data_IF_164467443665
#
_entry.id   IF_164467443665
#
_cell.length_a   1.000
_cell.length_b   1.000
_cell.length_c   1.000
_cell.angle_alpha   90.00
_cell.angle_beta   90.00
_cell.angle_gamma   90.00
#
_symmetry.space_group_name_H-M   'P 1'
#
loop_
_entity.id
_entity.type
_entity.pdbx_description
1 polymer ?
#
# COMPACT_ATOMS: atom_id res chain seq x y z
N UNK A 1 -28.54 -13.27 -43.32
CA UNK A 1 -28.84 -14.65 -44.25
C UNK A 1 -27.30 -14.73 -44.93
N UNK A 2 -26.82 -15.65 -44.30
CA UNK A 2 -27.06 -17.00 -45.00
C UNK A 2 -26.09 -18.11 -43.80
N UNK A 3 -26.48 -19.59 -43.41
CA UNK A 3 -26.29 -20.39 -42.75
C UNK A 3 -24.96 -21.19 -43.00
N UNK A 4 -24.63 -21.30 -41.64
CA UNK A 4 -23.78 -22.97 -41.11
C UNK A 4 -23.75 -24.20 -41.83
N UNK A 5 -22.81 -24.81 -41.96
CA UNK A 5 -22.54 -25.48 -41.17
C UNK A 5 -21.08 -25.94 -40.79
N UNK A 6 -20.41 -26.55 -39.64
CA UNK A 6 -20.44 -27.60 -38.55
C UNK A 6 -20.30 -29.02 -39.16
N UNK A 7 -19.73 -29.67 -39.06
CA UNK A 7 -19.03 -30.34 -37.45
C UNK A 7 -17.75 -31.44 -38.12
N UNK A 8 -17.13 -32.26 -37.29
CA UNK A 8 -15.09 -32.89 -37.37
C UNK A 8 -14.65 -33.83 -37.62
N UNK A 9 -13.13 -33.84 -37.25
CA UNK A 9 -13.12 -34.98 -37.41
C UNK A 9 -11.99 -35.18 -36.10
N UNK A 10 -12.70 -36.31 -35.67
CA UNK A 10 -11.68 -36.72 -34.72
C UNK A 10 -10.69 -38.22 -35.23
N UNK A 11 -9.20 -38.48 -34.78
CA UNK A 11 -8.72 -39.39 -34.89
C UNK A 11 -7.14 -40.07 -33.84
N UNK A 12 -8.37 -40.81 -32.95
CA UNK A 12 -7.35 -41.23 -32.07
C UNK A 12 -6.46 -42.57 -33.41
N UNK A 13 -4.56 -42.43 -32.62
CA UNK A 13 -3.39 -43.79 -33.14
C UNK A 13 -2.69 -43.87 -32.15
N UNK A 14 -2.75 -45.32 -31.33
CA UNK A 14 -1.94 -45.36 -30.43
C UNK A 14 -1.60 -46.39 -30.97
N UNK A 15 0.35 -46.72 -30.26
CA UNK A 15 1.34 -47.29 -30.31
C UNK A 15 2.30 -47.69 -31.16
N UNK A 16 3.30 -47.70 -30.63
CA UNK A 16 4.21 -48.78 -31.11
C UNK A 16 5.60 -48.73 -29.18
N UNK A 17 5.80 -49.71 -28.61
CA UNK A 17 6.67 -50.22 -27.29
C UNK A 17 8.03 -51.32 -28.12
N UNK A 18 9.05 -51.55 -28.10
CA UNK A 18 9.85 -52.23 -28.00
C UNK A 18 11.13 -51.71 -27.29
N UNK A 19 11.52 -52.50 -26.16
CA UNK A 19 12.41 -53.37 -25.81
C UNK A 19 13.54 -53.31 -25.87
N UNK A 20 14.96 -53.60 -25.51
CA UNK A 20 15.07 -53.59 -23.94
C UNK A 20 16.42 -53.84 -23.76
N UNK A 21 17.08 -54.07 -22.39
CA UNK A 21 18.60 -53.59 -22.02
C UNK A 21 18.39 -54.45 -20.39
N UNK A 22 18.74 -56.04 -19.68
CA UNK A 22 18.57 -56.02 -18.93
C UNK A 22 20.34 -55.62 -18.18
N UNK A 23 20.88 -55.98 -16.88
CA UNK A 23 20.70 -57.05 -16.08
C UNK A 23 22.03 -56.48 -14.82
N UNK A 24 21.34 -57.30 -13.62
CA UNK A 24 21.63 -57.81 -12.22
C UNK A 24 22.61 -57.03 -11.86
N UNK A 25 22.54 -57.92 -10.39
CA UNK A 25 21.65 -57.89 -9.40
C UNK A 25 22.32 -58.30 -7.75
N UNK A 26 21.71 -58.43 -7.02
CA UNK A 26 21.24 -59.78 -5.72
C UNK A 26 22.05 -59.11 -4.66
N UNK A 27 21.93 -59.57 -3.68
CA UNK A 27 20.97 -59.88 -3.05
C UNK A 27 21.31 -60.60 -1.37
N UNK A 28 20.31 -60.43 0.06
CA UNK A 28 20.93 -61.09 1.17
C UNK A 28 22.02 -61.09 2.24
N UNK A 29 22.06 -60.77 3.69
CA UNK A 29 21.06 -60.86 4.42
C UNK A 29 21.80 -60.35 5.33
N UNK A 30 21.12 -59.86 6.50
CA UNK A 30 20.69 -60.36 8.08
C UNK A 30 21.87 -59.53 8.93
N UNK A 31 21.21 -58.55 9.73
CA UNK A 31 21.31 -58.68 11.35
C UNK A 31 21.97 -57.50 12.39
N UNK A 32 21.36 -56.81 12.60
CA UNK A 32 21.54 -56.48 13.91
C UNK A 32 20.30 -55.70 14.89
N UNK A 33 20.28 -55.68 16.10
CA UNK A 33 19.25 -55.47 16.98
C UNK A 33 18.97 -54.27 17.63
N UNK A 34 17.91 -53.78 18.21
CA UNK A 34 17.75 -52.67 19.32
C UNK A 34 17.99 -51.03 18.98
N UNK A 35 17.50 -50.34 19.15
CA UNK A 35 16.36 -49.76 20.50
C UNK A 35 15.97 -48.80 20.67
N UNK A 36 14.61 -48.05 21.30
CA UNK A 36 14.55 -46.74 21.74
C UNK A 36 13.74 -45.94 20.42
N UNK A 37 12.97 -45.32 20.26
CA UNK A 37 11.75 -44.37 20.95
C UNK A 37 11.69 -43.21 20.60
N UNK A 38 10.41 -42.21 20.95
CA UNK A 38 10.05 -41.05 20.08
C UNK A 38 9.63 -40.68 18.93
N UNK A 39 8.17 -40.85 19.56
CA UNK A 39 7.17 -40.24 18.68
C UNK A 39 7.62 -38.48 18.67
N UNK A 40 8.30 -38.26 17.40
CA UNK A 40 8.50 -36.42 17.25
C UNK A 40 6.90 -35.86 17.09
N UNK A 41 6.02 -35.54 17.55
CA UNK A 41 5.36 -34.42 17.78
C UNK A 41 6.12 -33.19 17.06
N UNK A 42 5.87 -32.58 16.15
CA UNK A 42 6.37 -31.46 15.33
C UNK A 42 5.69 -30.12 16.10
N UNK A 43 6.04 -29.92 17.17
CA UNK A 43 6.14 -28.33 17.93
C UNK A 43 6.62 -27.45 17.11
N UNK A 44 6.57 -26.68 16.26
CA UNK A 44 6.79 -25.60 15.64
C UNK A 44 6.22 -24.80 16.43
N UNK A 45 6.95 -24.62 17.57
CA UNK A 45 7.07 -23.58 18.85
C UNK A 45 7.17 -22.13 18.40
N UNK A 46 6.19 -21.55 17.55
CA UNK A 46 6.42 -19.79 17.28
C UNK A 46 6.06 -19.10 18.53
N UNK A 47 6.95 -18.38 18.85
CA UNK A 47 7.44 -17.59 20.35
C UNK A 47 6.17 -16.61 20.06
N UNK A 48 4.79 -16.15 20.10
CA UNK A 48 4.24 -15.10 19.86
C UNK A 48 2.77 -15.39 19.77
N UNK A 49 2.26 -16.65 19.52
CA UNK A 49 0.80 -17.03 18.87
C UNK A 49 -0.08 -17.91 20.00
N UNK A 50 0.79 -17.59 21.67
CA UNK A 50 -0.21 -18.39 22.58
C UNK A 50 -1.66 -18.58 22.67
N UNK A 51 -2.32 -17.09 22.15
CA UNK A 51 -3.38 -16.72 22.54
C UNK A 51 -4.14 -17.04 21.18
N UNK A 52 -3.81 -16.54 19.98
CA UNK A 52 -4.36 -17.13 18.81
C UNK A 52 -5.63 -18.01 18.72
N UNK A 53 -6.89 -17.35 18.35
CA UNK A 53 -7.76 -18.76 17.87
C UNK A 53 -7.78 -19.06 16.19
N UNK A 54 -8.41 -19.79 15.84
CA UNK A 54 -8.58 -20.15 14.66
C UNK A 54 -10.14 -19.75 14.30
N UNK A 55 -10.03 -18.71 13.21
CA UNK A 55 -11.90 -17.86 13.13
C UNK A 55 -12.44 -18.65 11.76
N UNK A 56 -13.79 -18.77 10.92
CA UNK A 56 -14.23 -19.40 9.90
C UNK A 56 -13.98 -18.59 8.83
N UNK A 57 -13.27 -17.22 8.80
CA UNK A 57 -12.92 -16.31 7.88
C UNK A 57 -11.80 -15.53 8.04
N UNK A 58 -10.94 -14.63 6.93
CA UNK A 58 -10.43 -13.71 7.62
C UNK A 58 -10.92 -12.59 8.00
N UNK A 59 -10.07 -11.86 9.26
CA UNK A 59 -10.90 -10.85 9.81
C UNK A 59 -9.97 -9.60 10.06
N UNK A 60 -10.12 -8.28 8.63
CA UNK A 60 -9.64 -7.50 8.01
C UNK A 60 -10.07 -6.47 9.55
N UNK A 61 -9.20 -5.44 9.96
CA UNK A 61 -8.86 -4.76 11.06
C UNK A 61 -8.67 -3.49 10.31
N UNK A 62 -8.79 -2.50 11.14
CA UNK A 62 -8.23 -0.79 11.30
C UNK A 62 -7.06 -0.53 12.04
N UNK A 63 -6.45 0.03 12.03
CA UNK A 63 -5.48 0.97 12.59
C UNK A 63 -5.95 2.18 12.39
N UNK A 64 -5.85 3.18 13.38
CA UNK A 64 -6.69 4.82 13.33
C UNK A 64 -5.63 5.00 14.80
N UNK A 65 -4.96 6.14 14.23
CA UNK A 65 -4.31 6.82 15.46
C UNK A 65 -4.99 7.81 15.44
N UNK A 66 -4.88 8.55 17.20
CA UNK A 66 -5.41 9.30 17.78
C UNK A 66 -4.22 10.57 18.62
N UNK A 67 -4.70 11.44 19.14
CA UNK A 67 -3.85 12.36 19.95
C UNK A 67 -3.43 11.14 21.62
N UNK A 68 -2.20 10.15 21.48
CA UNK A 68 -1.98 9.35 22.65
C UNK A 68 -2.08 8.05 22.19
N UNK A 69 -2.60 7.84 21.16
CA UNK A 69 -2.67 6.24 20.95
C UNK A 69 -2.84 6.02 19.47
N UNK A 70 -2.93 4.79 19.39
CA UNK A 70 -3.81 3.85 18.60
C UNK A 70 -4.80 2.90 18.52
N UNK A 71 -6.26 3.11 17.89
CA UNK A 71 -7.04 1.88 17.82
C UNK A 71 -6.61 1.06 16.89
N UNK A 72 -7.36 -0.11 17.53
CA UNK A 72 -7.27 -1.06 16.81
C UNK A 72 -9.17 -1.75 16.70
N UNK A 73 -10.03 -1.63 15.44
CA UNK A 73 -11.22 -2.16 14.98
C UNK A 73 -11.28 -2.89 13.85
N UNK A 74 -12.68 -3.74 14.52
CA UNK A 74 -13.46 -5.10 13.30
C UNK A 74 -13.55 -3.64 12.17
N UNK A 75 -12.79 -4.07 10.96
CA UNK A 75 -13.19 -3.52 9.49
C UNK A 75 -14.62 -3.85 9.44
N UNK A 76 -15.25 -4.72 9.72
CA UNK A 76 -16.51 -4.74 9.25
C UNK A 76 -17.48 -4.27 10.03
N UNK A 77 -17.46 -4.31 11.22
CA UNK A 77 -18.62 -3.36 12.42
C UNK A 77 -18.25 -2.05 13.45
N UNK A 78 -16.67 -1.94 12.80
CA UNK A 78 -15.92 -1.03 13.53
C UNK A 78 -15.91 -0.87 15.21
N UNK A 79 -16.27 -1.92 15.39
CA UNK A 79 -16.48 -2.23 16.93
C UNK A 79 -14.46 -2.37 17.44
N UNK A 80 -14.41 -1.73 18.55
CA UNK A 80 -13.12 -0.63 18.76
C UNK A 80 -12.80 -2.67 19.84
N UNK A 81 -11.28 -2.92 19.33
CA UNK A 81 -10.64 -4.55 19.33
C UNK A 81 -10.22 -3.79 20.51
N UNK A 82 -9.24 -3.00 20.34
CA UNK A 82 -7.77 -2.92 21.26
C UNK A 82 -7.38 -1.17 21.07
N UNK A 83 -7.11 -1.13 22.62
CA UNK A 83 -6.10 0.78 22.55
C UNK A 83 -5.19 0.67 23.05
N UNK A 84 -3.91 1.27 21.77
CA UNK A 84 -2.54 0.71 22.44
C UNK A 84 -2.33 2.50 22.25
N UNK A 85 -1.63 2.92 23.73
CA UNK A 85 -1.17 4.05 23.92
C UNK A 85 0.04 4.45 23.39
N UNK A 86 0.39 6.07 22.90
CA UNK A 86 1.82 5.59 22.58
C UNK A 86 1.65 7.55 22.48
N UNK A 87 3.13 8.05 22.52
CA UNK A 87 3.10 9.22 23.28
C UNK A 87 3.15 9.83 21.44
N UNK A 88 3.44 11.22 20.68
CA UNK A 88 4.07 11.55 20.40
C UNK A 88 2.66 11.93 18.43
N UNK A 89 3.53 12.24 17.80
CA UNK A 89 2.26 12.34 16.31
C UNK A 89 3.11 10.92 15.95
N UNK A 90 1.52 9.74 15.35
CA UNK A 90 2.09 8.59 15.01
C UNK A 90 1.65 8.54 13.70
N UNK A 91 2.55 7.84 12.71
CA UNK A 91 1.90 7.82 11.34
C UNK A 91 2.04 6.06 11.10
N UNK A 92 0.95 5.77 10.38
CA UNK A 92 0.58 4.17 10.33
C UNK A 92 0.64 4.22 8.92
N UNK A 93 1.36 2.64 8.28
CA UNK A 93 1.49 2.30 7.09
C UNK A 93 1.19 0.76 7.23
N UNK A 94 0.63 -0.04 6.26
CA UNK A 94 0.58 -1.30 6.26
C UNK A 94 1.87 -2.00 5.74
N UNK A 95 2.18 -3.13 6.44
CA UNK A 95 3.19 -3.89 6.11
C UNK A 95 3.34 -4.75 5.07
N UNK A 96 1.91 -4.82 4.08
CA UNK A 96 2.22 -5.21 3.01
C UNK A 96 1.78 -6.90 3.02
N UNK A 97 1.68 -7.70 4.35
CA UNK A 97 1.72 -8.91 4.53
C UNK A 97 0.39 -9.02 5.14
N UNK A 98 -0.43 -8.24 4.88
CA UNK A 98 -1.99 -8.77 5.68
C UNK A 98 -2.28 -8.83 6.86
N UNK A 99 -1.06 -8.34 8.00
CA UNK A 99 -1.12 -8.41 9.09
C UNK A 99 -0.21 -7.53 9.71
N UNK A 100 0.65 -7.07 9.44
CA UNK A 100 1.41 -5.96 10.25
C UNK A 100 1.16 -4.63 9.60
N UNK A 101 1.64 -3.56 10.71
CA UNK A 101 1.36 -2.02 10.50
C UNK A 101 2.86 -1.86 11.30
N UNK A 102 3.42 -0.88 10.02
CA UNK A 102 4.62 0.07 10.36
C UNK A 102 3.43 1.26 10.94
N UNK A 103 4.93 1.63 12.72
CA UNK A 103 4.08 2.35 13.61
C UNK A 103 5.29 3.47 13.02
N UNK A 104 5.43 5.15 13.01
CA UNK A 104 6.63 5.56 13.08
C UNK A 104 7.06 6.03 14.39
N UNK A 105 8.02 6.34 14.92
CA UNK A 105 8.34 6.41 16.22
C UNK A 105 9.30 6.96 16.46
N UNK A 106 10.38 7.81 17.19
CA UNK A 106 11.52 8.80 17.42
C UNK A 106 12.85 7.81 17.05
N UNK A 107 12.76 6.16 17.29
CA UNK A 107 13.57 5.47 16.76
C UNK A 107 13.79 4.99 15.46
N UNK A 108 12.75 4.88 15.01
CA UNK A 108 12.15 4.69 13.21
C UNK A 108 11.23 3.63 12.92
N UNK A 109 10.64 2.79 12.28
CA UNK A 109 9.68 2.09 12.43
C UNK A 109 9.35 1.22 13.25
N UNK A 110 8.23 0.86 14.39
CA UNK A 110 8.18 0.06 14.95
C UNK A 110 7.27 -0.94 14.19
N UNK A 111 7.23 -2.36 14.09
CA UNK A 111 5.77 -3.31 14.00
C UNK A 111 5.01 -3.13 15.33
N UNK A 112 3.46 -3.40 14.09
CA UNK A 112 2.58 -3.46 15.03
C UNK A 112 2.06 -4.88 14.51
N UNK A 113 1.34 -5.74 15.60
CA UNK A 113 0.89 -7.23 14.71
C UNK A 113 -0.57 -6.44 15.23
N UNK A 114 -1.33 -6.47 14.24
CA UNK A 114 -2.99 -6.32 14.35
C UNK A 114 -3.46 -7.81 14.90
N UNK A 115 -2.72 -8.93 14.71
CA UNK A 115 -3.41 -9.65 15.27
C UNK A 115 -4.52 -10.73 14.47
N UNK A 116 -3.93 -10.46 13.20
CA UNK A 116 -4.74 -11.55 12.77
C UNK A 116 -4.38 -11.84 11.24
N UNK A 117 -4.42 -13.04 10.88
CA UNK A 117 -3.38 -13.57 9.59
C UNK A 117 -4.66 -14.64 9.21
N UNK A 118 -4.20 -15.13 7.71
CA UNK A 118 -4.54 -16.16 7.07
C UNK A 118 -3.72 -17.20 6.91
N UNK A 119 -3.23 -18.24 6.62
CA UNK A 119 -2.46 -19.05 6.30
C UNK A 119 -2.66 -19.98 5.49
N UNK A 120 -2.62 -19.99 4.28
CA UNK A 120 -2.60 -20.23 2.48
C UNK A 120 -2.63 -21.74 2.31
N UNK A 121 -3.35 -22.94 1.80
CA UNK A 121 -2.82 -24.08 1.85
C UNK A 121 -3.11 -24.93 0.45
N UNK A 122 -2.94 -23.50 -0.69
CA UNK A 122 -3.08 -23.80 -1.87
C UNK A 122 -4.76 -24.10 -2.10
N UNK A 123 -5.50 -24.63 -2.16
CA UNK A 123 -7.18 -24.98 -2.19
C UNK A 123 -7.67 -24.50 -0.85
N UNK A 124 -7.20 -24.01 0.32
CA UNK A 124 -8.22 -23.77 1.72
C UNK A 124 -7.26 -22.57 1.98
N UNK A 125 -7.50 -21.96 2.91
CA UNK A 125 -6.71 -21.24 3.98
C UNK A 125 -7.59 -21.24 5.37
N UNK A 126 -6.32 -21.25 6.60
CA UNK A 126 -6.84 -21.27 8.25
C UNK A 126 -6.61 -19.89 8.35
N UNK A 127 -7.78 -19.10 8.69
CA UNK A 127 -7.73 -17.91 9.36
C UNK A 127 -7.68 -17.94 11.17
N UNK A 128 -6.77 -16.99 11.08
CA UNK A 128 -6.72 -16.56 12.85
C UNK A 128 -6.76 -15.70 13.47
N UNK A 129 -7.22 -15.26 14.68
CA UNK A 129 -7.57 -14.18 14.69
C UNK A 129 -7.18 -14.06 16.98
N UNK A 130 -5.90 -13.21 17.18
CA UNK A 130 -5.67 -12.55 18.19
C UNK A 130 -5.54 -11.26 19.17
N UNK A 131 -5.35 -10.92 19.97
CA UNK A 131 -5.22 -9.64 20.26
C UNK A 131 -3.90 -8.82 19.60
N UNK A 132 -4.56 -7.90 19.29
CA UNK A 132 -3.26 -6.68 18.70
C UNK A 132 -2.06 -6.23 19.87
N UNK A 133 -0.82 -6.21 19.03
CA UNK A 133 0.50 -5.70 19.94
C UNK A 133 1.26 -5.18 19.40
N UNK A 134 1.40 -3.69 19.85
CA UNK A 134 2.87 -3.11 19.52
C UNK A 134 3.73 -4.43 20.25
N UNK A 135 4.63 -4.20 18.80
CA UNK A 135 5.62 -5.70 19.09
C UNK A 135 7.17 -4.49 19.94
N UNK A 136 8.39 -5.30 20.23
CA UNK A 136 9.76 -5.08 20.38
C UNK A 136 10.52 -4.86 19.10
N UNK A 137 10.27 -5.11 18.04
CA UNK A 137 10.68 -5.16 16.39
C UNK A 137 10.76 -3.61 16.23
N UNK A 138 11.87 -3.09 16.27
CA UNK A 138 12.11 -1.29 15.59
C UNK A 138 12.95 -1.76 14.46
N UNK A 139 12.43 -1.08 13.50
CA UNK A 139 13.93 -0.93 12.68
C UNK A 139 14.16 0.69 12.23
N UNK A 140 15.69 0.65 12.90
CA UNK A 140 16.25 1.63 13.16
C UNK A 140 16.59 3.02 11.89
N UNK A 141 16.45 4.10 12.19
CA UNK A 141 15.84 5.28 11.18
C UNK A 141 15.80 6.74 11.75
N UNK A 142 16.56 7.32 11.38
CA UNK A 142 16.47 9.06 11.89
C UNK A 142 15.28 10.01 11.16
N UNK A 143 14.42 10.20 11.93
CA UNK A 143 13.06 10.76 11.20
C UNK A 143 12.69 9.72 10.34
N UNK A 144 11.50 8.99 10.93
CA UNK A 144 10.85 8.20 9.86
C UNK A 144 10.20 8.58 8.92
N UNK A 145 10.19 8.48 7.49
CA UNK A 145 10.10 9.13 6.42
C UNK A 145 8.58 8.59 5.60
N UNK A 146 8.89 8.00 4.50
CA UNK A 146 7.90 7.13 3.73
C UNK A 146 7.85 5.76 3.65
N UNK A 147 6.30 5.05 3.32
CA UNK A 147 6.65 3.42 3.52
C UNK A 147 5.67 3.05 2.31
N UNK A 148 6.33 2.34 1.64
CA UNK A 148 5.83 2.16 0.17
C UNK A 148 5.94 0.97 -0.04
N UNK A 149 4.80 -0.01 -0.72
CA UNK A 149 4.82 -0.76 -0.78
C UNK A 149 4.50 -1.31 -2.57
N UNK A 150 5.04 -2.28 -3.19
CA UNK A 150 5.31 -2.44 -4.37
C UNK A 150 5.65 -3.70 -4.39
N UNK A 151 4.91 -4.27 -5.70
CA UNK A 151 5.74 -5.82 -6.15
C UNK A 151 5.99 -6.78 -5.37
N UNK A 152 5.02 -6.62 -3.88
CA UNK A 152 5.69 -7.75 -2.78
C UNK A 152 6.61 -7.53 -1.96
N UNK A 153 6.98 -6.29 -1.95
CA UNK A 153 7.38 -5.79 -1.43
C UNK A 153 7.52 -4.62 0.00
N UNK A 154 7.95 -3.92 0.74
CA UNK A 154 7.95 -2.96 1.37
C UNK A 154 9.06 -2.25 1.66
N UNK A 155 8.76 -0.73 1.60
CA UNK A 155 10.55 0.13 1.50
C UNK A 155 10.28 1.12 2.33
N UNK A 156 10.85 1.04 3.58
CA UNK A 156 10.93 2.24 4.39
C UNK A 156 12.11 3.04 3.96
N UNK A 157 11.82 4.65 4.04
CA UNK A 157 12.42 5.32 3.68
C UNK A 157 12.67 6.40 5.26
N UNK A 158 14.09 6.62 5.61
CA UNK A 158 14.27 7.56 6.89
C UNK A 158 14.89 8.85 6.29
N UNK A 159 14.22 9.66 6.33
CA UNK A 159 14.62 11.01 6.21
C UNK A 159 15.80 11.42 6.91
N UNK A 160 16.19 11.18 8.41
CA UNK A 160 17.10 11.94 8.28
C UNK A 160 18.82 11.71 8.34
N UNK A 161 18.56 10.31 8.16
CA UNK A 161 19.56 9.35 7.47
C UNK A 161 20.13 8.78 6.20
N UNK A 162 18.96 9.17 4.90
CA UNK A 162 19.02 8.89 3.82
C UNK A 162 18.76 7.40 3.79
N UNK A 163 18.32 6.42 4.73
CA UNK A 163 18.41 5.05 4.75
C UNK A 163 17.45 4.39 3.76
N UNK A 164 17.45 3.25 3.28
CA UNK A 164 16.26 2.47 2.64
C UNK A 164 16.47 1.47 2.84
N UNK A 165 15.54 0.85 3.48
CA UNK A 165 15.15 -0.61 4.01
C UNK A 165 14.71 -1.40 3.22
N UNK A 166 14.86 -2.42 2.88
CA UNK A 166 13.84 -3.13 1.63
C UNK A 166 13.78 -4.31 2.30
N UNK A 167 12.86 -4.72 2.35
CA UNK A 167 11.85 -5.81 2.67
C UNK A 167 10.89 -7.08 1.50
N UNK A 168 10.85 -8.18 1.77
CA UNK A 168 9.95 -9.06 0.98
C UNK A 168 8.86 -9.29 1.69
N UNK A 169 7.64 -8.70 1.43
CA UNK A 169 6.45 -8.34 2.66
C UNK A 169 6.28 -9.39 3.33
N UNK A 170 6.15 -10.48 2.61
CA UNK A 170 5.58 -12.30 3.37
C UNK A 170 6.48 -12.67 4.26
N UNK A 171 7.67 -12.08 4.41
CA UNK A 171 8.63 -12.27 5.36
C UNK A 171 8.47 -11.72 6.88
N UNK A 172 7.51 -11.04 6.83
CA UNK A 172 6.81 -10.52 8.26
C UNK A 172 6.13 -11.33 8.81
N UNK A 173 5.32 -12.44 8.29
CA UNK A 173 4.68 -13.50 8.66
C UNK A 173 5.71 -14.23 9.24
N UNK A 174 7.06 -14.68 9.45
CA UNK A 174 8.06 -15.49 9.85
C UNK A 174 8.24 -15.12 10.77
N UNK A 175 8.37 -13.37 11.02
CA UNK A 175 8.91 -12.81 12.19
C UNK A 175 9.34 -11.53 12.20
N UNK A 176 10.41 -11.47 12.23
CA UNK A 176 10.87 -9.86 12.35
C UNK A 176 12.38 -10.05 11.44
N UNK A 177 12.58 -10.09 10.35
CA UNK A 177 13.05 -10.21 8.83
C UNK A 177 14.30 -9.19 9.03
N UNK A 178 15.60 -9.30 8.43
CA UNK A 178 16.58 -8.39 8.33
C UNK A 178 16.26 -7.35 7.23
N UNK A 179 16.25 -6.52 6.87
CA UNK A 179 16.13 -5.18 5.52
C UNK A 179 17.50 -5.72 4.59
N UNK A 180 17.33 -5.88 3.40
CA UNK A 180 18.06 -4.91 2.24
C UNK A 180 18.58 -3.49 2.75
N UNK A 181 19.71 -2.88 2.74
CA UNK A 181 20.39 -1.84 2.68
C UNK A 181 20.89 -0.88 2.27
N UNK A 182 19.80 0.23 1.48
CA UNK A 182 21.06 1.60 1.17
C UNK A 182 20.89 2.49 1.76
N UNK A 183 21.53 3.21 1.08
CA UNK A 183 21.82 4.78 1.43
C UNK A 183 21.77 5.76 0.37
N UNK A 184 21.14 6.54 0.28
CA UNK A 184 20.87 8.48 -0.35
C UNK A 184 21.95 8.98 -0.43
N UNK A 185 22.35 9.70 -1.11
CA UNK A 185 24.02 10.39 -1.29
C UNK A 185 24.00 11.48 -0.45
N UNK A 186 22.52 12.17 0.21
CA UNK A 186 22.54 13.11 1.04
C UNK A 186 21.12 12.35 1.72
N UNK A 187 21.02 12.86 3.32
CA UNK A 187 19.56 12.49 3.79
C UNK A 187 18.91 13.85 3.13
N UNK A 188 17.38 13.74 3.19
CA UNK A 188 16.02 14.46 2.77
C UNK A 188 14.96 13.71 2.33
N UNK A 189 14.03 14.01 2.83
CA UNK A 189 12.31 14.08 3.16
C UNK A 189 12.52 13.90 1.38
N UNK A 190 12.21 11.94 1.15
CA UNK A 190 12.39 11.15 -0.02
C UNK A 190 11.77 10.20 0.06
N UNK A 191 11.57 9.29 -0.95
CA UNK A 191 10.52 8.03 -1.15
C UNK A 191 11.97 7.21 -1.83
N UNK A 192 11.77 5.48 -2.01
CA UNK A 192 12.17 4.70 -2.53
C UNK A 192 11.11 3.17 -2.43
N UNK A 193 11.10 2.69 -4.42
CA UNK A 193 10.04 1.77 -4.29
C UNK A 193 10.94 0.57 -5.07
N UNK A 194 10.59 -0.42 -4.57
CA UNK A 194 11.48 -1.66 -5.29
C UNK A 194 10.38 -2.49 -6.51
N UNK A 195 10.93 -2.34 -7.59
CA UNK A 195 9.69 -2.61 -8.79
C UNK A 195 10.25 -4.07 -8.89
N UNK A 196 9.20 -5.18 -9.68
CA UNK A 196 9.01 -6.60 -9.78
C UNK A 196 10.64 -7.18 -10.06
N UNK A 197 11.60 -6.57 -11.26
CA UNK A 197 12.48 -7.13 -11.65
C UNK A 197 13.76 -6.47 -10.51
N UNK A 198 13.83 -6.06 -9.39
CA UNK A 198 14.54 -6.07 -7.96
C UNK A 198 15.01 -4.58 -8.31
N UNK A 199 14.74 -4.01 -9.70
CA UNK A 199 15.48 -2.45 -9.69
C UNK A 199 15.05 -2.00 -8.23
N UNK A 200 15.73 -0.77 -7.84
CA UNK A 200 15.58 0.23 -6.71
C UNK A 200 15.46 1.78 -7.62
N UNK A 201 14.04 2.42 -7.68
CA UNK A 201 13.96 3.83 -7.89
C UNK A 201 13.83 4.26 -6.70
N UNK A 202 14.62 5.68 -6.29
CA UNK A 202 14.54 6.52 -4.89
C UNK A 202 15.17 8.15 -5.45
N UNK A 203 14.13 8.85 -4.89
CA UNK A 203 14.33 10.21 -4.35
C UNK A 203 16.01 10.96 -4.99
N UNK A 204 16.40 11.83 -5.37
CA UNK A 204 17.39 12.23 -5.42
C UNK A 204 16.92 14.03 -4.77
N UNK A 205 17.97 14.46 -3.33
CA UNK A 205 17.94 15.50 -2.73
C UNK A 205 19.01 15.77 -1.36
N UNK A 206 18.25 16.43 -0.52
CA UNK A 206 19.24 17.21 0.13
C UNK A 206 18.58 18.08 1.56
N UNK A 207 19.05 18.27 2.14
CA UNK A 207 18.29 19.31 3.59
C UNK A 207 17.56 20.65 2.63
N UNK A 208 18.04 20.95 1.61
CA UNK A 208 17.68 22.10 0.89
C UNK A 208 16.81 21.74 -0.27
N UNK A 209 17.15 21.07 -1.45
CA UNK A 209 16.57 21.10 -2.45
C UNK A 209 16.72 19.67 -2.63
N UNK A 210 15.57 19.25 -3.60
CA UNK A 210 14.73 17.92 -4.12
C UNK A 210 14.18 18.02 -5.24
N UNK A 211 15.34 17.58 -6.10
CA UNK A 211 15.36 17.33 -8.16
C UNK A 211 15.12 16.37 -8.67
N UNK A 212 14.89 15.55 -8.26
CA UNK A 212 14.20 14.51 -9.29
C UNK A 212 14.41 13.08 -8.61
N UNK A 213 14.59 11.57 -9.21
CA UNK A 213 14.86 10.28 -8.68
C UNK A 213 15.67 10.14 -9.83
N UNK A 214 16.78 9.14 -9.05
CA UNK A 214 17.10 7.66 -10.32
C UNK A 214 16.89 6.30 -9.72
N UNK A 215 17.39 5.36 -10.42
CA UNK A 215 17.31 4.27 -10.44
C UNK A 215 18.97 3.05 -10.91
N UNK A 216 18.43 2.10 -9.48
CA UNK A 216 19.61 1.10 -9.44
C UNK A 216 18.99 -0.28 -10.12
N UNK A 217 19.83 -1.02 -10.27
CA UNK A 217 20.05 -2.18 -10.64
C UNK A 217 20.06 -2.99 -9.38
N UNK A 218 20.30 -4.52 -9.16
CA UNK A 218 20.20 -5.53 -8.03
C UNK A 218 21.60 -5.50 -7.31
N UNK A 219 22.52 -4.62 -8.19
CA UNK A 219 24.24 -4.46 -7.58
C UNK A 219 24.10 -2.71 -7.05
N UNK A 220 23.54 -2.36 -7.50
CA UNK A 220 23.65 -0.93 -6.81
C UNK A 220 23.96 0.12 -7.71
N UNK A 221 24.30 -0.77 -9.19
CA UNK A 221 24.66 0.38 -10.17
C UNK A 221 23.49 0.73 -11.01
N UNK A 222 24.24 2.45 -10.86
CA UNK A 222 23.19 3.84 -11.62
C UNK A 222 22.63 3.42 -12.92
N UNK A 223 21.48 3.09 -13.14
CA UNK A 223 20.85 2.40 -14.71
C UNK A 223 20.29 3.62 -15.32
N UNK A 224 19.47 4.53 -14.10
CA UNK A 224 18.67 5.99 -14.92
C UNK A 224 18.45 6.99 -14.35
N UNK A 225 18.94 8.19 -14.78
CA UNK A 225 18.51 9.42 -13.65
C UNK A 225 17.61 10.52 -14.23
N UNK A 226 16.65 10.85 -13.85
CA UNK A 226 15.91 12.73 -14.18
C UNK A 226 16.28 13.10 -12.72
N UNK A 227 16.66 14.25 -13.28
CA UNK A 227 16.29 15.93 -12.01
C UNK A 227 15.37 16.92 -12.76
N UNK A 228 14.86 16.21 -13.33
CA UNK A 228 13.76 17.49 -14.36
C UNK A 228 12.15 17.14 -13.51
N UNK A 229 12.71 17.15 -11.81
CA UNK A 229 11.46 17.54 -11.11
C UNK A 229 11.45 18.16 -9.69
N UNK A 230 11.38 18.87 -9.54
CA UNK A 230 11.45 20.23 -8.73
C UNK A 230 10.95 19.90 -7.56
N UNK A 231 11.33 20.11 -6.30
CA UNK A 231 10.95 19.50 -5.31
C UNK A 231 9.56 17.92 -5.34
N UNK A 232 10.56 16.97 -5.92
CA UNK A 232 9.92 15.92 -6.19
C UNK A 232 9.25 15.51 -4.74
N UNK A 233 8.43 14.40 -4.53
CA UNK A 233 7.49 14.66 -3.75
C UNK A 233 6.25 13.67 -4.19
N UNK A 234 6.46 12.61 -3.20
CA UNK A 234 4.85 11.89 -3.50
C UNK A 234 5.23 10.57 -4.78
N UNK A 235 4.86 9.12 -4.53
CA UNK A 235 5.04 8.52 -5.12
C UNK A 235 3.48 7.77 -5.45
N UNK A 236 3.44 6.74 -6.46
CA UNK A 236 2.44 5.77 -7.11
C UNK A 236 2.64 4.89 -8.13
N UNK A 237 2.29 3.63 -7.86
CA UNK A 237 2.57 2.64 -8.95
C UNK A 237 1.26 2.32 -9.49
N UNK A 238 1.10 2.67 -10.87
CA UNK A 238 0.09 2.16 -12.22
C UNK A 238 0.25 0.64 -12.45
N UNK A 239 -0.74 0.45 -13.41
CA UNK A 239 -0.67 -0.58 -14.27
C UNK A 239 0.60 -0.79 -15.04
N UNK A 240 0.90 -1.55 -15.56
CA UNK A 240 2.18 -2.03 -16.58
C UNK A 240 3.61 -1.94 -15.89
N UNK A 241 3.61 -2.01 -14.17
CA UNK A 241 4.71 -1.55 -13.74
C UNK A 241 5.23 0.13 -13.49
N UNK A 242 4.34 0.99 -14.01
CA UNK A 242 4.45 2.20 -14.35
C UNK A 242 5.05 2.86 -12.63
N UNK A 243 6.06 3.54 -12.10
CA UNK A 243 5.68 4.24 -11.12
C UNK A 243 6.29 5.69 -11.58
N UNK A 244 5.08 6.66 -10.55
CA UNK A 244 5.47 7.97 -10.55
C UNK A 244 5.61 8.71 -9.74
N UNK A 245 6.80 9.50 -9.60
CA UNK A 245 6.57 10.63 -8.26
C UNK A 245 6.19 12.21 -9.39
N UNK A 246 5.78 12.82 -8.50
CA UNK A 246 5.13 14.53 -8.47
C UNK A 246 6.20 15.52 -8.07
N UNK A 247 6.00 16.44 -8.83
CA UNK A 247 6.69 17.82 -8.58
C UNK A 247 6.06 19.19 -8.36
N UNK A 248 6.97 20.44 -8.56
CA UNK A 248 6.26 21.73 -8.26
C UNK A 248 5.63 21.90 -9.78
N UNK A 249 6.36 21.20 -11.28
CA UNK A 249 5.99 21.83 -11.99
C UNK A 249 5.15 20.19 -13.11
N UNK A 250 4.71 19.22 -12.26
CA UNK A 250 3.39 18.21 -12.84
C UNK A 250 4.55 16.60 -12.21
N UNK A 251 4.77 15.85 -13.47
CA UNK A 251 5.42 14.63 -12.52
C UNK A 251 6.43 13.72 -13.26
N UNK A 252 7.37 12.93 -12.82
CA UNK A 252 8.24 12.07 -13.83
C UNK A 252 7.75 10.49 -13.79
N UNK A 253 7.60 9.80 -15.00
CA UNK A 253 7.08 8.58 -14.84
C UNK A 253 8.35 7.58 -15.38
N UNK A 254 8.67 6.93 -14.60
CA UNK A 254 9.50 5.73 -15.11
C UNK A 254 9.01 4.40 -15.80
N UNK A 255 8.91 4.20 -16.58
CA UNK A 255 8.57 2.95 -17.16
C UNK A 255 9.44 2.28 -18.29
N UNK A 256 9.63 0.87 -18.03
CA UNK A 256 10.10 0.58 -19.52
C UNK A 256 11.85 0.68 -19.25
N UNK A 257 12.53 1.27 -18.33
CA UNK A 257 13.84 1.40 -18.04
C UNK A 257 14.14 2.82 -18.34
N UNK A 258 12.73 3.43 -18.38
CA UNK A 258 13.23 5.29 -18.84
C UNK A 258 12.02 5.85 -17.88
N UNK A 259 12.77 6.84 -17.88
CA UNK A 259 11.99 8.44 -17.10
C UNK A 259 11.44 9.12 -18.61
N UNK A 260 10.02 9.68 -18.29
CA UNK A 260 9.54 10.34 -18.90
C UNK A 260 8.83 12.21 -17.97
N UNK A 261 9.17 13.18 -18.12
CA UNK A 261 8.60 14.06 -17.54
C UNK A 261 7.30 14.45 -18.51
N UNK A 262 6.63 14.30 -17.53
CA UNK A 262 4.92 15.50 -17.44
C UNK A 262 4.70 16.60 -17.26
N UNK A 263 4.69 17.53 -17.87
CA UNK A 263 4.55 18.98 -18.01
C UNK A 263 3.55 19.07 -17.36
N UNK A 264 3.31 19.86 -16.08
CA UNK A 264 1.56 20.36 -15.70
C UNK A 264 1.67 21.51 -16.70
N UNK A 265 0.20 22.21 -17.17
CA UNK A 265 0.11 23.01 -17.60
C UNK A 265 0.08 24.35 -17.37
N UNK A 266 0.02 24.55 -15.64
CA UNK A 266 0.23 25.70 -15.44
C UNK A 266 1.65 25.84 -14.85
N UNK A 267 2.09 27.36 -14.77
CA UNK A 267 3.64 27.19 -14.79
C UNK A 267 4.35 26.89 -13.41
N UNK A 268 3.30 27.14 -12.38
CA UNK A 268 3.50 25.88 -11.09
C UNK A 268 2.31 25.04 -11.11
N UNK A 269 2.37 24.12 -11.11
CA UNK A 269 1.49 23.06 -11.04
C UNK A 269 2.22 21.70 -10.54
N UNK A 270 1.79 22.02 -8.70
CA UNK A 270 2.38 21.26 -8.08
C UNK A 270 1.61 19.86 -7.55
N UNK A 271 2.16 18.74 -8.66
CA UNK A 271 1.55 17.18 -7.74
C UNK A 271 1.99 17.11 -6.32
N UNK A 272 2.25 16.04 -5.53
CA UNK A 272 2.85 15.89 -4.66
C UNK A 272 1.98 14.81 -3.87
N UNK A 273 1.08 14.46 -3.90
CA UNK A 273 0.52 13.13 -3.22
C UNK A 273 -0.51 12.65 -4.19
N UNK A 274 -0.39 11.40 -4.45
CA UNK A 274 -0.74 10.75 -5.71
C UNK A 274 -1.47 9.25 -5.49
N UNK A 275 -1.98 8.75 -5.75
CA UNK A 275 -3.22 7.31 -5.60
C UNK A 275 -3.07 6.95 -6.89
N UNK A 276 -2.41 5.76 -6.87
CA UNK A 276 -2.01 4.54 -7.97
C UNK A 276 -2.84 3.51 -8.29
N UNK A 277 -3.49 2.95 -9.08
CA UNK A 277 -3.93 1.36 -9.32
C UNK A 277 -3.12 0.69 -10.33
N UNK A 278 -3.13 -0.93 -9.87
CA UNK A 278 -2.50 -1.50 -11.17
C UNK A 278 -3.79 -1.88 -12.17
N UNK A 279 -5.12 -1.62 -12.16
CA UNK A 279 -6.23 -1.42 -12.79
C UNK A 279 -5.99 -1.09 -13.92
N UNK A 280 -5.10 0.45 -14.14
CA UNK A 280 -5.65 1.48 -14.81
C UNK A 280 -3.87 2.46 -14.80
N UNK A 281 -3.92 2.62 -16.16
CA UNK A 281 -2.36 3.93 -16.42
C UNK A 281 -2.43 4.63 -15.78
N UNK A 282 -3.92 5.66 -15.46
CA UNK A 282 -4.06 6.69 -15.22
C UNK A 282 -3.91 7.00 -13.88
N UNK A 283 -3.21 7.82 -13.51
CA UNK A 283 -2.86 8.10 -11.46
C UNK A 283 -3.47 9.55 -11.30
N UNK A 284 -4.15 9.12 -10.29
CA UNK A 284 -4.97 11.04 -9.67
C UNK A 284 -4.08 11.37 -8.74
N UNK A 285 -3.61 12.73 -8.59
CA UNK A 285 -2.48 13.41 -7.92
C UNK A 285 -3.19 14.46 -6.99
N UNK A 286 -2.99 14.95 -6.03
CA UNK A 286 -3.19 16.83 -6.12
C UNK A 286 -3.25 17.47 -7.12
N UNK A 287 -3.49 18.50 -7.15
CA UNK A 287 -2.89 19.58 -8.19
C UNK A 287 -3.20 21.07 -7.41
N UNK A 288 -2.25 21.59 -7.03
CA UNK A 288 -1.36 22.85 -6.69
C UNK A 288 -1.18 24.22 -7.47
N UNK A 289 -1.24 25.63 -7.53
CA UNK A 289 -1.16 26.46 -8.39
C UNK A 289 -0.81 27.76 -7.85
N UNK A 290 -0.88 27.58 -6.50
CA UNK A 290 -0.39 28.48 -5.72
C UNK A 290 0.69 28.51 -5.15
N UNK A 291 1.96 28.82 -5.44
CA UNK A 291 3.49 28.87 -4.73
C UNK A 291 3.80 29.36 -3.82
N UNK A 292 3.25 30.68 -3.23
CA UNK A 292 3.47 31.40 -2.06
C UNK A 292 2.11 30.71 -1.22
N UNK A 293 1.44 30.47 -1.12
CA UNK A 293 -0.21 29.72 -0.22
C UNK A 293 0.83 29.23 1.12
N UNK A 294 0.14 29.25 1.85
CA UNK A 294 0.68 28.80 2.91
C UNK A 294 -0.43 27.62 3.27
N UNK A 295 -1.33 27.51 3.04
CA UNK A 295 -2.67 26.74 2.53
C UNK A 295 -3.03 26.63 1.35
N UNK A 296 -3.17 26.08 0.19
CA UNK A 296 -3.93 26.73 -0.86
C UNK A 296 -5.36 26.10 -0.95
N UNK A 297 -5.70 25.37 -0.53
CA UNK A 297 -7.19 23.88 -0.59
C UNK A 297 -7.61 24.13 -1.84
N UNK A 298 -6.94 23.11 -2.87
CA UNK A 298 -7.40 22.91 -4.31
C UNK A 298 -8.31 22.60 -4.49
N UNK A 299 -8.71 22.80 -5.60
CA UNK A 299 -10.47 22.01 -5.85
C UNK A 299 -10.17 21.15 -7.33
N UNK A 300 -9.13 20.93 -7.84
CA UNK A 300 -9.02 21.01 -9.12
C UNK A 300 -8.31 18.71 -8.62
N UNK A 301 -8.49 18.53 -9.52
CA UNK A 301 -7.08 17.06 -9.14
C UNK A 301 -6.30 16.99 -10.13
N UNK A 302 -5.29 16.24 -10.78
CA UNK A 302 -4.69 16.02 -11.83
C UNK A 302 -4.77 14.29 -12.17
N UNK A 303 -5.04 13.90 -13.19
CA UNK A 303 -5.19 13.04 -13.72
C UNK A 303 -4.12 12.81 -14.71
N UNK A 304 -3.00 11.48 -14.64
CA UNK A 304 -1.85 11.49 -15.39
C UNK A 304 -1.99 9.97 -16.08
N UNK A 305 -1.93 9.85 -17.28
CA UNK A 305 -1.79 8.97 -18.28
C UNK A 305 -0.41 8.58 -18.76
N UNK A 306 0.06 7.41 -17.74
CA UNK A 306 1.29 6.86 -17.85
C UNK A 306 2.08 6.17 -19.55
N UNK A 307 0.54 5.73 -19.88
CA UNK A 307 1.38 5.40 -20.99
C UNK A 307 1.33 6.04 -22.26
N UNK A 308 0.37 7.78 -22.37
CA UNK A 308 0.26 8.57 -23.18
C UNK A 308 1.25 9.53 -22.83
N UNK A 309 1.54 9.78 -21.67
CA UNK A 309 1.77 11.17 -21.01
C UNK A 309 1.03 12.12 -21.50
N UNK A 310 -0.56 12.02 -21.06
CA UNK A 310 -1.33 12.90 -21.07
C UNK A 310 -1.87 13.39 -20.01
N UNK A 311 -1.41 14.44 -19.09
CA UNK A 311 -2.02 15.04 -18.15
C UNK A 311 -3.64 16.12 -18.53
N UNK A 312 -4.34 15.51 -17.70
CA UNK A 312 -5.90 16.45 -17.32
C UNK A 312 -6.06 16.87 -16.22
N UNK A 313 -7.18 17.57 -16.23
CA UNK A 313 -7.32 18.56 -14.58
C UNK A 313 -9.15 18.45 -14.98
N UNK A 314 -9.67 17.79 -13.70
CA UNK A 314 -11.04 17.49 -13.39
C UNK A 314 -11.43 18.42 -12.03
N UNK A 315 -11.83 19.22 -12.12
CA UNK A 315 -12.82 20.44 -11.35
C UNK A 315 -13.92 19.29 -10.53
N UNK A 316 -13.50 19.47 -9.18
CA UNK A 316 -14.45 18.75 -8.00
C UNK A 316 -15.13 19.79 -7.68
N UNK A 317 -15.54 21.47 -7.64
CA UNK A 317 -16.31 21.80 -7.11
C UNK A 317 -16.17 22.02 -5.58
N UNK A 318 -15.10 21.74 -4.95
CA UNK A 318 -15.51 21.45 -3.56
C UNK A 318 -13.86 21.28 -3.53
N UNK A 319 -12.66 21.60 -1.85
CA UNK A 319 -11.54 21.34 -1.54
C UNK A 319 -11.72 19.66 -1.40
N UNK A 320 -10.28 19.62 -0.97
CA UNK A 320 -9.39 18.27 -0.12
C UNK A 320 -9.06 18.72 0.38
N UNK A 321 -8.50 17.55 0.92
CA UNK A 321 -6.79 17.62 1.42
C UNK A 321 -5.77 16.37 1.57
N UNK A 322 -4.85 16.07 1.31
CA UNK A 322 -3.68 15.36 0.90
C UNK A 322 -3.61 13.86 1.44
N UNK A 323 -4.94 13.89 2.64
CA UNK A 323 -5.46 12.14 2.92
C UNK A 323 -7.00 12.25 2.32
N UNK A 324 -7.44 13.21 1.24
CA UNK A 324 -8.58 12.67 0.35
C UNK A 324 -8.55 11.86 -0.39
N UNK A 325 -7.30 11.30 -1.26
CA UNK A 325 -7.10 10.43 -2.12
C UNK A 325 -7.20 8.75 -2.41
N UNK A 326 -8.04 8.55 -2.72
CA UNK A 326 -7.77 6.75 -2.76
C UNK A 326 -8.31 6.31 -4.26
N UNK A 327 -8.00 5.24 -4.58
CA UNK A 327 -8.86 4.18 -5.44
C UNK A 327 -9.63 3.24 -5.26
N UNK A 328 -10.62 3.63 -6.21
CA UNK A 328 -11.32 1.83 -5.76
C UNK A 328 -11.28 0.99 -6.88
N UNK A 329 -12.18 -0.46 -6.78
CA UNK A 329 -11.48 -1.54 -7.01
C UNK A 329 -11.46 -1.76 -8.96
N UNK A 330 -11.94 -0.61 -8.96
CA UNK A 330 -12.27 -0.98 -10.97
C UNK A 330 -10.96 0.36 -11.58
N UNK A 331 -10.49 0.73 -10.89
CA UNK A 331 -9.28 1.89 -10.67
C UNK A 331 -9.60 3.11 -11.11
N UNK A 332 -11.08 3.77 -10.49
CA UNK A 332 -11.68 4.48 -10.80
C UNK A 332 -11.55 5.34 -9.73
N UNK A 333 -11.29 6.85 -9.43
CA UNK A 333 -10.59 7.95 -8.48
C UNK A 333 -11.53 8.22 -7.32
N UNK A 334 -10.98 8.35 -6.62
CA UNK A 334 -11.89 8.41 -5.34
C UNK A 334 -10.97 9.89 -4.39
N UNK A 335 -12.01 10.88 -4.32
CA UNK A 335 -12.01 12.07 -3.41
C UNK A 335 -12.85 12.30 -2.50
N UNK A 336 -12.10 12.49 -1.56
CA UNK A 336 -13.41 12.88 -0.04
C UNK A 336 -12.96 14.21 0.04
N UNK A 337 -14.26 14.76 -0.56
CA UNK A 337 -13.99 16.60 -0.49
C UNK A 337 -14.46 17.02 0.93
N UNK A 338 -14.30 18.12 0.97
CA UNK A 338 -14.19 19.49 2.28
C UNK A 338 -16.26 19.93 2.64
N UNK A 339 -16.66 19.27 1.21
CA UNK A 339 -18.16 19.15 1.56
C UNK A 339 -18.90 18.35 2.02
N UNK A 340 -18.11 17.11 2.37
CA UNK A 340 -18.42 16.26 3.21
C UNK A 340 -18.49 14.68 2.20
N UNK A 341 -18.23 14.53 0.89
CA UNK A 341 -19.06 13.91 0.15
C UNK A 341 -17.49 13.04 -0.56
N UNK A 342 -17.74 11.84 -0.65
CA UNK A 342 -16.73 11.05 -1.31
C UNK A 342 -16.84 11.20 -2.77
N UNK A 343 -15.90 11.88 -3.88
CA UNK A 343 -16.05 12.10 -4.92
C UNK A 343 -16.02 10.91 -5.93
N UNK A 344 -16.51 10.53 -7.09
CA UNK A 344 -15.97 9.23 -7.68
C UNK A 344 -15.61 10.12 -9.19
N UNK A 345 -14.61 9.83 -9.58
CA UNK A 345 -14.20 10.14 -10.91
C UNK A 345 -13.60 8.75 -12.08
N UNK A 346 -14.45 9.32 -12.82
CA UNK A 346 -14.21 8.15 -14.21
C UNK A 346 -12.72 8.61 -15.00
N UNK A 347 -11.55 8.09 -14.39
CA UNK A 347 -10.33 8.10 -14.68
C UNK A 347 -9.96 8.53 -16.09
N UNK A 348 -10.46 7.79 -17.23
CA UNK A 348 -10.37 7.48 -18.64
C UNK A 348 -11.36 8.84 -18.97
N UNK A 349 -12.54 9.51 -18.63
CA UNK A 349 -12.96 10.19 -18.80
C UNK A 349 -13.15 11.61 -18.46
N UNK A 350 -11.90 11.85 -17.28
CA UNK A 350 -11.64 12.99 -16.90
C UNK A 350 -13.14 13.47 -15.97
N UNK A 351 -14.36 12.51 -16.00
CA UNK A 351 -15.24 13.30 -15.01
C UNK A 351 -15.76 13.10 -13.61
N UNK A 352 -16.26 13.74 -13.06
CA UNK A 352 -16.93 13.36 -11.70
C UNK A 352 -17.91 12.43 -12.05
N UNK A 353 -18.16 11.09 -11.93
CA UNK A 353 -19.65 10.61 -12.21
C UNK A 353 -20.61 10.26 -11.06
N UNK A 354 -20.09 10.36 -9.93
CA UNK A 354 -20.97 10.21 -8.70
C UNK A 354 -20.22 10.84 -7.27
N UNK A 355 -21.16 11.40 -6.29
CA UNK A 355 -20.69 11.66 -5.47
C UNK A 355 -21.73 11.03 -4.22
N UNK A 356 -21.08 10.65 -2.95
CA UNK A 356 -21.37 10.03 -1.90
C UNK A 356 -21.27 10.75 -0.94
N UNK A 357 -22.69 11.27 0.29
CA UNK A 357 -22.42 12.13 0.83
C UNK A 357 -21.67 11.17 2.29
N UNK A 358 -20.78 11.15 3.30
CA UNK A 358 -20.35 10.39 4.49
C UNK A 358 -20.34 11.48 5.52
N UNK A 359 -19.57 12.66 5.73
CA UNK A 359 -19.01 13.74 6.69
C UNK A 359 -20.35 14.77 6.55
N UNK A 360 -20.31 15.34 7.94
CA UNK A 360 -20.74 17.03 7.55
C UNK A 360 -19.47 17.36 6.96
N UNK A 361 -19.72 18.65 6.28
CA UNK A 361 -18.72 19.66 5.44
C UNK A 361 -17.62 20.06 6.86
N UNK A 362 -16.46 20.16 6.31
CA UNK A 362 -15.09 20.64 6.76
C UNK A 362 -14.53 21.68 6.32
N UNK A 363 -13.41 21.77 7.02
CA UNK A 363 -12.48 22.71 6.52
C UNK A 363 -10.80 22.33 7.45
N UNK A 364 -9.61 22.30 6.14
CA UNK A 364 -9.04 21.85 6.21
C UNK A 364 -7.90 22.48 7.58
N UNK A 365 -7.74 21.98 8.72
CA UNK A 365 -6.59 22.92 9.60
C UNK A 365 -5.30 23.21 8.82
N UNK A 366 -4.96 24.55 9.51
CA UNK A 366 -3.74 24.87 8.92
C UNK A 366 -2.46 23.90 9.44
N UNK A 367 -2.74 23.88 10.33
CA UNK A 367 -1.66 22.70 10.95
C UNK A 367 -2.04 21.14 10.92
N UNK A 368 -0.99 21.02 9.98
CA UNK A 368 -1.07 18.98 9.00
C UNK A 368 -1.04 18.37 9.99
N UNK A 369 -0.40 18.23 11.30
CA UNK A 369 -0.89 17.12 12.06
C UNK A 369 -2.15 17.39 12.93
N UNK A 370 -3.01 17.98 12.93
CA UNK A 370 -4.30 18.13 13.47
C UNK A 370 -5.21 16.99 12.95
N UNK A 371 -6.31 16.75 13.40
CA UNK A 371 -7.13 15.42 12.95
C UNK A 371 -7.51 16.29 11.80
N UNK A 372 -8.14 15.51 10.96
CA UNK A 372 -9.07 15.77 9.87
C UNK A 372 -10.11 14.32 8.74
N UNK A 373 -10.72 14.73 8.66
CA UNK A 373 -11.11 13.64 7.78
C UNK A 373 -10.37 12.59 7.00
N UNK A 374 -9.93 11.43 6.66
CA UNK A 374 -9.39 10.68 5.85
C UNK A 374 -9.93 9.64 5.58
N UNK A 375 -9.70 9.57 3.95
CA UNK A 375 -9.99 8.29 3.22
C UNK A 375 -8.66 7.05 3.69
N UNK A 376 -9.23 5.89 3.52
CA UNK A 376 -8.75 4.71 3.00
C UNK A 376 -9.32 3.78 2.47
N UNK A 377 -9.03 3.08 1.57
CA UNK A 377 -10.08 2.10 0.50
C UNK A 377 -8.83 0.57 0.69
N UNK A 378 -9.68 -0.24 1.18
CA UNK A 378 -9.14 -1.95 0.99
C UNK A 378 -10.66 -2.76 0.62
N UNK A 379 -10.73 -3.57 -0.10
CA UNK A 379 -11.52 -4.65 -0.80
C UNK A 379 -12.63 -3.98 -1.04
N UNK A 380 -12.45 -3.08 -2.20
CA UNK A 380 -13.98 -2.21 -2.26
C UNK A 380 -14.58 -1.82 -1.48
N UNK A 381 -14.55 -1.69 0.02
CA UNK A 381 -14.82 -0.36 1.02
C UNK A 381 -14.15 0.73 1.48
N UNK A 382 -14.50 2.00 1.46
CA UNK A 382 -13.99 3.55 1.81
C UNK A 382 -14.37 3.34 2.90
N UNK A 383 -13.30 3.31 4.04
CA UNK A 383 -13.41 3.86 5.30
C UNK A 383 -13.20 5.89 5.10
N UNK A 384 -13.77 6.24 5.83
CA UNK A 384 -13.88 7.83 6.08
C UNK A 384 -13.94 8.04 7.63
N UNK A 385 -13.05 8.87 8.35
CA UNK A 385 -13.02 8.94 9.66
C UNK A 385 -13.56 10.33 9.73
N UNK A 386 -14.35 11.00 10.66
CA UNK A 386 -15.02 11.85 11.04
C UNK A 386 -14.62 12.67 12.57
N UNK A 387 -13.36 12.95 12.43
CA UNK A 387 -13.14 13.44 13.69
C UNK A 387 -13.42 14.24 14.96
N UNK A 388 -14.16 15.30 13.77
CA UNK A 388 -15.34 16.28 14.71
C UNK A 388 -16.37 15.76 15.17
N UNK A 389 -16.89 14.72 14.85
CA UNK A 389 -18.10 14.10 15.92
C UNK A 389 -17.41 12.84 15.97
N UNK A 390 -16.22 12.50 16.47
CA UNK A 390 -15.56 11.12 16.59
C UNK A 390 -16.13 9.54 15.90
N UNK A 391 -16.39 10.21 14.67
CA UNK A 391 -17.32 8.78 13.93
C UNK A 391 -15.92 8.49 12.79
N UNK A 392 -16.53 6.94 12.58
CA UNK A 392 -16.16 6.71 11.63
C UNK A 392 -16.92 5.92 10.66
N UNK A 393 -16.78 5.72 8.94
CA UNK A 393 -18.28 5.45 8.65
C UNK A 393 -17.17 3.82 7.50
N UNK A 394 -18.48 3.37 6.96
CA UNK A 394 -17.67 2.37 6.15
C UNK A 394 -18.65 2.78 4.86
N UNK A 395 -18.15 2.77 3.56
CA UNK A 395 -19.07 3.06 2.19
C UNK A 395 -18.53 1.77 1.30
N UNK A 396 -19.94 0.90 1.02
CA UNK A 396 -19.99 0.23 0.09
C UNK A 396 -19.84 0.74 -1.32
N UNK A 397 -18.82 0.65 -2.20
CA UNK A 397 -18.13 1.25 -3.25
C UNK A 397 -19.17 0.95 -4.31
N UNK A 398 -19.26 -0.33 -4.36
CA UNK A 398 -20.18 -0.92 -5.48
C UNK A 398 -21.61 -0.29 -5.10
N UNK A 399 -22.44 -0.46 -4.25
CA UNK A 399 -24.34 0.28 -3.97
C UNK A 399 -23.83 1.73 -3.96
N UNK A 400 -22.93 2.64 -3.70
CA UNK A 400 -22.59 3.85 -3.12
C UNK A 400 -23.18 4.62 -2.16
N UNK A 401 -23.36 3.24 -1.42
CA UNK A 401 -23.87 3.64 0.44
C UNK A 401 -23.32 3.33 1.51
N UNK A 402 -23.50 4.77 2.24
CA UNK A 402 -22.92 4.32 3.34
C UNK A 402 -23.55 3.06 4.59
N UNK A 403 -22.78 1.99 4.83
CA UNK A 403 -23.58 0.64 5.15
C UNK A 403 -23.36 0.50 6.70
N UNK A 404 -22.02 1.05 7.50
CA UNK A 404 -21.98 1.46 8.92
C UNK A 404 -21.42 2.07 9.28
N UNK A 405 -21.36 2.82 10.80
CA UNK A 405 -21.11 4.13 11.18
C UNK A 405 -21.23 3.91 12.80
N UNK A 406 -20.17 4.22 13.08
CA UNK A 406 -19.13 3.86 14.67
C UNK A 406 -18.94 5.06 15.84
N UNK A 407 -19.80 5.40 16.42
CA UNK A 407 -18.78 6.59 17.14
C UNK A 407 -17.37 5.85 17.79
N UNK A 408 -16.50 6.45 17.95
CA UNK A 408 -15.36 6.21 18.67
C UNK A 408 -14.71 7.01 19.73
N UNK A 409 -14.10 6.16 20.86
CA UNK A 409 -13.43 6.90 21.88
C UNK A 409 -12.48 8.20 21.84
N UNK A 410 -12.08 8.21 20.55
CA UNK A 410 -11.15 9.56 20.21
C UNK A 410 -11.71 9.62 19.38
N UNK A 411 -10.54 11.11 18.54
CA UNK A 411 -10.82 11.89 17.68
C UNK A 411 -9.79 11.13 16.74
N UNK A 412 -10.09 10.23 15.58
CA UNK A 412 -8.77 10.02 15.03
C UNK A 412 -8.29 10.52 14.04
N UNK A 413 -7.03 10.40 13.32
CA UNK A 413 -5.95 11.09 12.49
C UNK A 413 -5.60 10.37 11.29
N UNK A 414 -4.74 9.42 11.59
CA UNK A 414 -4.28 8.39 10.18
C UNK A 414 -5.09 7.23 10.22
N UNK A 415 -5.25 6.66 9.37
CA UNK A 415 -5.86 5.92 8.75
C UNK A 415 -5.75 4.74 8.08
N UNK A 416 -5.14 3.30 8.44
CA UNK A 416 -4.55 2.22 7.71
C UNK A 416 -5.53 0.78 7.90
N UNK A 417 -5.32 -0.42 7.35
CA UNK A 417 -5.92 -1.30 7.69
C UNK A 417 -5.23 -2.57 7.02
N UNK A 418 -5.45 -4.07 7.59
CA UNK A 418 -4.73 -5.32 7.04
C UNK A 418 -5.93 -6.19 6.74
N UNK A 419 -5.66 -6.67 6.19
CA UNK A 419 -6.50 -7.66 5.14
C UNK A 419 -6.97 -9.31 6.03
N UNK A 420 -6.10 -9.51 7.04
CA UNK A 420 -6.36 -10.65 8.05
C UNK A 420 -6.15 -12.27 7.29
#
# INVERSE_FOLDING_TARGET
MITRPIRPLAALAAAAMLLAGCQSGGAEEAGHEDEHGHAEEHEHGEEGHADAEEVDAPQPRLVATYDGGLLTLDAQTLEVLDDTPLDGFIRVNPAGDGRHVFVSVPEGFQLFDAGVWTEAHGDHGHSYAGDPALTDTVYEGDTPGHVVRHAGKTVLFSDGDGKIQIFDSESFLEGAPEPEVQETEEPHHGVAVELENGELLYTIGNEEERTGALVVDENGEEIARSEECPGVHGEAAAQDEAIVVGCQDGILIYQDGEFTKVDAPDSYGRIGNQAGSDESPVVLGDYKVDEDADLERPERVSLTNTETGELTLVDLGTSYSFRSLGRGPDGEGLVLGTDGSLHVIDVEAGEVTGSIPVTEAWEEPMEWQQPRPTLFVQDGLAYVSEPASQELHIVDLASGEVTESAELPQATNELTGVTG
#
